data_IF_586311810368
#
_entry.id   IF_586311810368
#
_cell.length_a   1.000
_cell.length_b   1.000
_cell.length_c   1.000
_cell.angle_alpha   90.00
_cell.angle_beta   90.00
_cell.angle_gamma   90.00
#
_symmetry.space_group_name_H-M   'P 1'
#
loop_
_entity.id
_entity.type
_entity.pdbx_description
1 polymer ?
#
# COMPACT_ATOMS: atom_id res chain seq x y z
N UNK A 1 -7.01 -5.64 -25.11
CA UNK A 1 -7.49 -5.67 -23.67
C UNK A 1 -6.29 -5.92 -22.68
N UNK A 2 -5.49 -6.93 -22.71
CA UNK A 2 -4.20 -7.25 -21.85
C UNK A 2 -3.26 -5.92 -22.20
N UNK A 3 -2.98 -5.42 -23.19
CA UNK A 3 -2.01 -4.29 -22.69
C UNK A 3 -2.60 -3.36 -22.25
N UNK A 4 -3.56 -2.84 -22.19
CA UNK A 4 -4.27 -1.55 -21.05
C UNK A 4 -4.28 -1.45 -19.43
N UNK A 5 -4.39 -3.56 -19.30
CA UNK A 5 -4.04 -3.15 -17.90
C UNK A 5 -2.82 -3.89 -17.75
N UNK A 6 -1.80 -3.90 -18.11
CA UNK A 6 -0.45 -4.16 -18.81
C UNK A 6 0.29 -2.65 -18.31
N UNK A 7 -0.58 -2.08 -19.56
CA UNK A 7 0.12 -0.33 -19.15
C UNK A 7 -0.82 0.19 -17.80
N UNK A 8 -1.45 -0.24 -17.25
CA UNK A 8 -2.02 0.20 -15.85
C UNK A 8 -1.33 -0.39 -15.08
N UNK A 9 -0.95 -1.99 -14.82
CA UNK A 9 0.28 -2.10 -13.81
C UNK A 9 1.22 -1.43 -13.93
N UNK A 10 1.83 -1.07 -15.02
CA UNK A 10 2.94 -0.09 -15.30
C UNK A 10 2.84 0.72 -14.54
N UNK A 11 1.69 1.67 -15.35
CA UNK A 11 1.54 2.83 -14.71
C UNK A 11 1.65 3.10 -12.95
N UNK A 12 1.23 1.95 -12.47
CA UNK A 12 0.64 2.33 -10.85
C UNK A 12 2.08 1.52 -10.21
N UNK A 13 3.01 0.92 -10.71
CA UNK A 13 3.80 0.53 -10.07
C UNK A 13 5.20 1.84 -10.45
N UNK A 14 5.25 1.94 -11.35
CA UNK A 14 6.14 3.40 -11.70
C UNK A 14 5.98 4.81 -10.78
N UNK A 15 4.67 5.00 -10.61
CA UNK A 15 4.00 5.88 -9.71
C UNK A 15 4.26 5.87 -8.28
N UNK A 16 4.71 4.47 -8.19
CA UNK A 16 4.80 4.38 -6.48
C UNK A 16 3.36 4.40 -6.03
N UNK A 17 3.04 3.22 -6.01
CA UNK A 17 1.64 2.64 -4.71
C UNK A 17 1.74 3.66 -3.48
N UNK A 18 0.92 4.54 -3.37
CA UNK A 18 0.30 5.19 -2.32
C UNK A 18 1.09 5.88 -1.44
N UNK A 19 2.06 6.55 -1.89
CA UNK A 19 2.99 7.57 -0.90
C UNK A 19 2.46 9.36 -1.35
N UNK A 20 2.46 8.82 -2.77
CA UNK A 20 2.36 10.37 -3.20
C UNK A 20 1.69 10.61 -4.22
N UNK A 21 0.29 9.76 -4.09
CA UNK A 21 -0.86 10.30 -5.19
C UNK A 21 -1.67 11.22 -4.17
N UNK A 22 -1.22 13.04 -5.12
CA UNK A 22 -1.89 13.52 -4.76
C UNK A 22 -4.11 13.69 -4.24
N UNK A 23 -4.26 13.08 -4.70
CA UNK A 23 -5.88 12.54 -4.52
C UNK A 23 -5.92 11.80 -3.30
N UNK A 24 -5.17 11.70 -2.24
CA UNK A 24 -5.24 10.47 -1.38
C UNK A 24 -4.85 11.60 -0.29
N UNK A 25 -5.76 12.78 0.32
CA UNK A 25 -5.47 12.81 1.70
C UNK A 25 -5.09 12.85 2.57
N UNK A 26 -3.48 13.19 3.49
CA UNK A 26 -2.87 12.58 4.42
C UNK A 26 -4.05 12.22 5.76
N UNK A 27 -5.02 12.80 6.13
CA UNK A 27 -5.88 12.37 6.71
C UNK A 27 -6.58 11.03 6.24
N UNK A 28 -6.74 10.37 5.25
CA UNK A 28 -6.90 8.78 5.17
C UNK A 28 -6.15 8.45 5.89
N UNK A 29 -4.81 8.72 6.55
CA UNK A 29 -4.50 7.23 6.94
C UNK A 29 -3.91 8.05 8.48
N UNK A 30 -4.78 8.49 9.35
CA UNK A 30 -5.22 8.98 10.30
C UNK A 30 -5.47 7.95 11.36
N UNK A 31 -4.88 7.54 12.44
CA UNK A 31 -5.27 6.32 13.17
C UNK A 31 -4.46 5.03 12.25
N UNK A 32 -3.94 5.31 11.61
CA UNK A 32 -3.15 3.71 10.80
C UNK A 32 -1.85 3.82 12.07
N UNK A 33 -1.18 2.52 12.42
CA UNK A 33 0.34 2.14 12.70
C UNK A 33 1.16 2.89 11.99
N UNK A 34 1.90 3.58 12.56
CA UNK A 34 3.01 4.39 11.38
C UNK A 34 4.21 3.25 11.78
N UNK A 35 4.40 2.62 10.72
CA UNK A 35 5.79 1.52 11.14
C UNK A 35 6.97 2.36 10.60
N UNK A 36 7.54 2.62 11.60
CA UNK A 36 9.16 3.60 10.91
C UNK A 36 10.61 2.69 10.78
N UNK A 37 10.06 1.07 11.43
CA UNK A 37 11.40 0.36 11.09
C UNK A 37 10.91 -1.35 10.72
N UNK A 38 11.34 -1.33 9.80
CA UNK A 38 11.21 -3.03 8.98
C UNK A 38 9.70 -2.95 8.52
N UNK A 39 8.95 -2.70 7.81
CA UNK A 39 8.13 -2.44 7.25
C UNK A 39 7.23 -3.78 6.36
N UNK A 40 8.28 -4.96 5.66
CA UNK A 40 8.03 -5.99 5.93
C UNK A 40 7.55 -7.24 7.07
N UNK A 41 8.27 -7.01 8.12
CA UNK A 41 7.91 -7.40 8.90
C UNK A 41 6.64 -7.34 9.88
N UNK A 42 6.78 -6.21 10.02
CA UNK A 42 5.65 -5.60 11.02
C UNK A 42 4.33 -6.11 9.79
N UNK A 43 4.34 -5.71 8.51
CA UNK A 43 3.11 -6.14 7.78
C UNK A 43 2.91 -7.47 7.74
N UNK A 44 4.40 -7.99 7.98
CA UNK A 44 4.07 -10.02 8.09
C UNK A 44 3.16 -10.15 9.35
N UNK A 45 3.32 -9.63 10.74
CA UNK A 45 2.75 -10.07 11.72
C UNK A 45 1.81 -9.38 11.95
N UNK A 46 1.05 -8.02 11.51
CA UNK A 46 -0.63 -7.89 11.13
C UNK A 46 -1.32 -8.59 10.19
N UNK A 47 -0.98 -8.89 9.23
CA UNK A 47 -1.31 -10.32 8.63
C UNK A 47 -2.12 -11.28 9.21
N UNK A 48 -0.58 -11.97 10.04
CA UNK A 48 -1.13 -13.05 10.66
C UNK A 48 -2.08 -13.10 11.87
N UNK A 49 -1.99 -11.77 12.78
CA UNK A 49 -3.25 -11.55 13.53
C UNK A 49 -4.32 -11.30 13.10
N UNK A 50 -4.42 -11.02 11.64
CA UNK A 50 -5.63 -11.02 10.93
C UNK A 50 -6.27 -12.11 11.11
N UNK A 51 -5.59 -12.90 10.37
CA UNK A 51 -6.03 -14.21 10.17
C UNK A 51 -6.17 -15.65 11.46
N UNK A 52 -6.10 -14.99 12.84
CA UNK A 52 -5.97 -15.57 13.53
C UNK A 52 -7.48 -15.41 14.49
N UNK A 53 -7.98 -14.52 14.33
CA UNK A 53 -9.56 -13.90 14.80
C UNK A 53 -10.74 -14.75 13.99
#
# INVERSE_FOLDING_TARGET
MLEIVKDRARYLIERGSTLNNPHIPFTYFDGWAEITENHAEQLRVMVREYFKG
#
